data_IF_763476885933
#
_entry.id   IF_763476885933
#
_cell.length_a   1.000
_cell.length_b   1.000
_cell.length_c   1.000
_cell.angle_alpha   90.00
_cell.angle_beta   90.00
_cell.angle_gamma   90.00
#
_symmetry.space_group_name_H-M   'P 1'
#
loop_
_entity.id
_entity.type
_entity.pdbx_description
1 polymer ?
#
# COMPACT_ATOMS: atom_id res chain seq x y z
N UNK A 1 26.84 14.25 -40.15
CA UNK A 1 26.25 14.68 -39.14
C UNK A 1 24.47 14.53 -39.03
N UNK A 2 24.10 15.01 -40.23
CA UNK A 2 22.59 15.08 -40.16
C UNK A 2 22.22 13.77 -40.70
N UNK A 3 22.49 12.76 -40.79
CA UNK A 3 22.24 11.68 -41.49
C UNK A 3 22.52 10.75 -39.95
N UNK A 4 23.04 10.76 -38.54
CA UNK A 4 23.46 10.62 -37.73
C UNK A 4 22.23 10.73 -36.93
N UNK A 5 22.10 12.11 -36.72
CA UNK A 5 20.54 12.79 -35.87
C UNK A 5 20.00 11.73 -36.61
N UNK A 6 19.23 11.58 -37.93
CA UNK A 6 17.73 10.73 -37.93
C UNK A 6 17.76 9.83 -37.67
N UNK A 7 19.31 9.07 -37.82
CA UNK A 7 19.58 7.40 -37.61
C UNK A 7 18.97 7.49 -35.84
N UNK A 8 19.75 8.36 -35.18
CA UNK A 8 19.69 8.15 -33.90
C UNK A 8 18.36 8.19 -32.93
N UNK A 9 17.59 9.40 -33.71
CA UNK A 9 15.90 9.87 -33.43
C UNK A 9 14.97 8.45 -34.05
N UNK A 10 15.26 7.64 -35.36
CA UNK A 10 14.62 6.89 -35.82
C UNK A 10 14.90 5.87 -34.68
N UNK A 11 16.06 5.26 -34.46
CA UNK A 11 16.29 4.08 -33.51
C UNK A 11 15.21 4.72 -31.74
N UNK A 12 15.62 5.88 -31.65
CA UNK A 12 14.45 6.05 -30.07
C UNK A 12 13.49 5.83 -30.44
N UNK A 13 12.55 6.07 -31.66
CA UNK A 13 11.38 6.70 -31.74
C UNK A 13 11.00 5.21 -31.86
N UNK A 14 11.68 4.03 -32.65
CA UNK A 14 11.26 2.71 -32.73
C UNK A 14 11.84 2.09 -31.59
N UNK A 15 12.11 2.66 -30.53
CA UNK A 15 12.68 2.11 -29.10
C UNK A 15 10.91 2.18 -28.36
N UNK A 16 10.32 3.40 -28.56
CA UNK A 16 9.05 3.21 -28.05
C UNK A 16 8.30 2.33 -28.02
N UNK A 17 8.51 1.89 -29.80
CA UNK A 17 7.47 0.83 -29.66
C UNK A 17 7.63 -0.12 -29.99
N UNK A 18 8.63 -0.68 -30.04
CA UNK A 18 8.93 -2.34 -30.20
C UNK A 18 9.45 -2.49 -28.69
N UNK A 19 8.98 -3.75 -28.62
CA UNK A 19 9.55 -3.94 -26.87
C UNK A 19 10.51 -4.69 -26.56
N UNK A 20 11.46 -5.42 -28.22
CA UNK A 20 12.41 -6.12 -27.81
C UNK A 20 13.49 -4.59 -27.63
N UNK A 21 13.69 -3.67 -28.64
CA UNK A 21 14.24 -2.46 -28.35
C UNK A 21 13.99 -2.05 -27.20
N UNK A 22 12.72 -1.42 -26.88
CA UNK A 22 12.84 -1.63 -25.16
C UNK A 22 13.33 -1.94 -23.88
N UNK A 23 13.15 -3.60 -24.12
CA UNK A 23 14.16 -4.13 -23.30
C UNK A 23 15.35 -4.07 -23.62
N UNK A 24 16.24 -3.57 -24.74
CA UNK A 24 17.49 -3.46 -24.81
C UNK A 24 18.24 -2.26 -24.12
N UNK A 25 17.53 -1.43 -24.03
CA UNK A 25 17.75 -0.31 -23.00
C UNK A 25 17.61 -0.46 -21.59
N UNK A 26 16.88 -1.29 -21.32
CA UNK A 26 16.56 -1.81 -19.85
C UNK A 26 17.06 -3.00 -19.57
N UNK A 27 18.16 -3.47 -20.13
CA UNK A 27 19.02 -4.12 -19.47
C UNK A 27 18.25 -6.13 -20.26
N UNK A 28 17.39 -6.08 -21.01
CA UNK A 28 16.58 -7.02 -20.94
C UNK A 28 15.55 -7.77 -20.04
N UNK A 29 15.08 -6.79 -19.03
CA UNK A 29 13.99 -6.77 -17.72
C UNK A 29 13.28 -5.59 -18.12
N UNK A 30 12.12 -6.21 -17.80
CA UNK A 30 10.67 -5.44 -17.96
C UNK A 30 10.65 -4.35 -16.51
N UNK A 31 10.82 -3.36 -16.46
CA UNK A 31 10.78 -2.34 -15.37
C UNK A 31 9.10 -2.30 -15.13
N UNK A 32 9.04 -2.56 -13.65
CA UNK A 32 7.86 -2.66 -13.04
C UNK A 32 7.81 -0.83 -12.39
N UNK A 33 6.54 -0.36 -13.20
CA UNK A 33 6.59 1.16 -13.39
C UNK A 33 7.13 1.99 -13.66
N UNK A 34 6.85 2.80 -14.77
CA UNK A 34 7.35 3.93 -15.75
C UNK A 34 8.26 3.45 -16.81
N UNK A 35 7.69 3.09 -18.12
CA UNK A 35 8.15 2.64 -18.71
C UNK A 35 9.17 3.51 -19.87
N UNK A 36 9.67 3.08 -20.33
CA UNK A 36 10.74 4.19 -21.68
C UNK A 36 11.85 4.80 -20.58
N UNK A 37 12.42 4.61 -19.01
CA UNK A 37 13.12 5.50 -18.70
C UNK A 37 14.75 6.25 -19.48
N UNK A 38 14.64 5.51 -20.23
CA UNK A 38 15.91 6.31 -21.40
C UNK A 38 15.00 7.48 -22.05
N UNK A 39 13.90 7.67 -21.96
CA UNK A 39 13.19 8.66 -22.95
C UNK A 39 14.06 9.94 -22.93
N UNK A 40 14.60 10.42 -21.82
CA UNK A 40 15.45 11.38 -21.50
C UNK A 40 16.59 11.87 -22.90
N UNK A 41 16.97 10.82 -22.90
CA UNK A 41 18.22 10.82 -23.91
C UNK A 41 17.45 11.26 -25.45
N UNK A 42 15.83 11.32 -25.45
CA UNK A 42 15.34 11.66 -27.13
C UNK A 42 15.28 13.40 -27.08
N UNK A 43 14.79 13.24 -25.37
CA UNK A 43 14.56 15.10 -25.24
C UNK A 43 15.64 15.24 -25.25
N UNK A 44 17.22 15.23 -24.83
CA UNK A 44 18.48 15.57 -24.90
C UNK A 44 18.66 15.81 -26.01
N UNK A 45 18.75 14.70 -26.72
CA UNK A 45 19.05 14.49 -28.33
C UNK A 45 18.36 15.89 -28.96
N UNK A 46 16.99 16.22 -29.34
CA UNK A 46 16.65 17.00 -29.68
C UNK A 46 16.96 18.36 -29.13
N UNK A 47 17.00 18.97 -27.82
CA UNK A 47 17.40 20.12 -27.56
C UNK A 47 19.14 20.47 -27.84
N UNK A 48 20.49 19.26 -27.73
CA UNK A 48 21.19 19.22 -28.73
C UNK A 48 21.09 19.92 -29.82
N UNK A 49 20.37 19.24 -31.27
CA UNK A 49 20.41 19.96 -32.35
C UNK A 49 19.81 20.94 -32.14
N UNK A 50 18.64 21.23 -31.29
CA UNK A 50 18.50 22.77 -31.34
C UNK A 50 19.44 23.78 -30.70
N UNK A 51 20.27 23.93 -30.03
CA UNK A 51 21.79 24.41 -29.76
C UNK A 51 22.68 24.37 -31.00
N UNK A 52 22.53 23.42 -31.91
CA UNK A 52 24.02 23.62 -33.05
C UNK A 52 22.79 24.45 -34.04
N UNK A 53 21.69 24.05 -34.28
CA UNK A 53 20.53 25.07 -35.31
C UNK A 53 20.93 26.78 -34.66
N UNK A 54 20.52 27.12 -33.60
CA UNK A 54 20.99 27.76 -33.16
C UNK A 54 22.13 28.80 -33.53
N UNK A 55 23.51 27.96 -33.44
CA UNK A 55 24.75 28.57 -33.64
C UNK A 55 24.90 28.77 -35.31
N UNK A 56 24.15 28.11 -35.65
CA UNK A 56 24.18 28.34 -37.51
C UNK A 56 22.41 29.07 -37.60
N UNK A 57 22.26 30.24 -37.19
CA UNK A 57 20.28 30.37 -37.31
C UNK A 57 20.31 31.21 -38.73
N UNK A 58 21.59 31.68 -39.10
CA UNK A 58 21.66 32.66 -40.43
C UNK A 58 21.78 32.05 -41.79
N UNK A 59 21.99 30.48 -41.17
CA UNK A 59 21.89 29.07 -43.03
C UNK A 59 20.39 28.92 -42.68
N UNK A 60 19.54 29.64 -42.14
CA UNK A 60 18.24 28.99 -41.92
C UNK A 60 17.40 29.65 -43.13
N UNK A 61 16.88 28.88 -44.21
CA UNK A 61 16.19 29.43 -45.31
C UNK A 61 14.38 28.97 -45.18
N UNK A 62 13.99 29.86 -45.41
CA UNK A 62 12.59 29.45 -45.62
C UNK A 62 11.82 28.24 -46.20
N UNK A 63 12.42 28.06 -47.14
CA UNK A 63 12.45 26.40 -47.47
C UNK A 63 12.47 25.60 -46.39
N UNK A 64 13.48 25.19 -45.74
CA UNK A 64 13.91 24.67 -44.31
C UNK A 64 12.96 24.66 -43.26
N UNK A 65 13.05 26.08 -43.04
CA UNK A 65 12.09 26.82 -42.04
C UNK A 65 10.52 25.33 -42.67
N UNK A 66 9.74 26.00 -43.40
CA UNK A 66 8.74 25.73 -44.30
C UNK A 66 8.86 24.00 -43.96
N UNK A 67 9.35 23.12 -44.21
CA UNK A 67 9.46 21.67 -44.27
C UNK A 67 9.71 21.37 -42.90
N UNK A 68 10.39 22.25 -41.70
CA UNK A 68 10.20 21.77 -40.37
C UNK A 68 9.05 22.10 -39.80
N UNK A 69 8.46 23.04 -40.15
CA UNK A 69 7.39 23.49 -39.60
C UNK A 69 6.15 22.46 -40.08
N UNK A 70 5.95 21.97 -41.80
CA UNK A 70 5.36 20.82 -42.12
C UNK A 70 5.11 19.67 -41.32
N UNK A 71 6.37 19.04 -40.66
CA UNK A 71 6.21 18.04 -40.19
C UNK A 71 6.15 18.15 -38.66
N UNK A 72 6.34 19.24 -37.92
CA UNK A 72 5.62 19.57 -36.97
C UNK A 72 4.16 19.45 -36.56
N UNK A 73 3.28 20.22 -37.46
CA UNK A 73 2.12 20.08 -37.77
C UNK A 73 1.13 19.32 -38.48
N UNK A 74 1.76 18.11 -39.24
CA UNK A 74 1.80 16.83 -39.56
C UNK A 74 1.79 15.94 -37.97
N UNK A 75 2.73 16.45 -37.13
CA UNK A 75 2.82 15.35 -36.18
C UNK A 75 1.71 15.79 -35.13
N UNK A 76 1.50 17.07 -34.88
CA UNK A 76 0.19 17.73 -34.11
C UNK A 76 -0.91 17.74 -34.60
N UNK A 77 -1.20 17.53 -36.31
CA UNK A 77 -2.45 17.18 -36.40
C UNK A 77 -2.52 15.86 -35.98
N UNK A 78 -1.54 14.60 -36.51
CA UNK A 78 -1.72 13.49 -36.05
C UNK A 78 -2.13 12.76 -34.96
N UNK A 79 -1.67 13.54 -33.78
CA UNK A 79 -1.93 13.29 -32.71
C UNK A 79 -3.50 13.62 -32.18
N UNK A 80 -3.83 14.99 -32.98
CA UNK A 80 -5.71 15.49 -33.14
C UNK A 80 -5.88 14.50 -33.28
N UNK A 81 -6.06 13.93 -34.42
CA UNK A 81 -6.88 12.67 -35.23
C UNK A 81 -6.80 11.51 -34.58
N UNK A 82 -5.78 11.34 -33.58
CA UNK A 82 -5.96 10.11 -32.71
C UNK A 82 -5.96 10.60 -30.94
N UNK A 83 -6.80 11.56 -30.90
CA UNK A 83 -6.61 12.17 -29.46
C UNK A 83 -7.90 11.13 -28.64
N UNK A 84 -8.87 10.36 -29.22
CA UNK A 84 -9.23 8.94 -28.33
C UNK A 84 -8.77 8.02 -27.98
N UNK A 85 -6.96 8.21 -28.46
CA UNK A 85 -6.10 7.35 -27.50
C UNK A 85 -5.84 7.79 -26.72
N UNK A 86 -5.93 9.04 -26.38
CA UNK A 86 -5.19 9.93 -25.49
C UNK A 86 -5.81 10.17 -24.03
N UNK A 87 -6.58 9.35 -23.53
CA UNK A 87 -7.66 9.88 -22.68
C UNK A 87 -6.93 11.32 -21.57
N UNK A 88 -5.55 11.21 -21.62
CA UNK A 88 -5.14 11.99 -20.43
C UNK A 88 -4.86 13.99 -21.35
N UNK A 89 -5.32 13.79 -22.50
CA UNK A 89 -4.95 15.02 -22.92
C UNK A 89 -6.54 15.54 -23.38
N UNK A 90 -6.61 16.86 -22.78
CA UNK A 90 -7.59 17.85 -22.60
C UNK A 90 -7.60 18.46 -23.98
N UNK A 91 -9.37 19.11 -24.43
CA UNK A 91 -9.11 20.31 -25.31
C UNK A 91 -7.80 21.29 -24.91
N UNK A 92 -7.87 21.83 -23.30
CA UNK A 92 -7.13 22.53 -23.33
C UNK A 92 -5.65 22.66 -23.66
N UNK A 93 -5.05 21.40 -23.57
CA UNK A 93 -3.83 20.43 -24.09
C UNK A 93 -3.65 21.10 -25.67
N UNK A 94 -4.50 21.12 -26.73
CA UNK A 94 -4.54 21.22 -27.73
C UNK A 94 -4.30 22.10 -28.14
N UNK A 95 -5.70 23.20 -27.49
CA UNK A 95 -5.20 24.71 -27.65
C UNK A 95 -3.89 24.96 -27.09
N UNK A 96 -3.77 25.36 -26.15
CA UNK A 96 -2.06 25.89 -25.85
C UNK A 96 -0.86 25.46 -26.45
N UNK A 97 -1.00 24.34 -26.96
CA UNK A 97 0.36 23.74 -27.96
C UNK A 97 0.03 24.02 -29.34
N UNK A 98 -1.42 24.34 -30.01
CA UNK A 98 -1.15 24.95 -30.96
C UNK A 98 -0.91 26.91 -31.00
N UNK A 99 -1.64 27.35 -29.70
CA UNK A 99 -1.11 28.58 -29.37
C UNK A 99 0.80 28.97 -29.16
N UNK A 100 1.20 28.14 -28.38
CA UNK A 100 2.65 28.56 -28.83
C UNK A 100 3.47 27.32 -30.15
N UNK A 101 2.70 26.99 -30.67
CA UNK A 101 3.24 26.55 -31.99
C UNK A 101 3.03 27.43 -33.14
N UNK A 102 1.70 28.67 -32.81
CA UNK A 102 1.85 29.73 -34.06
C UNK A 102 3.09 30.76 -33.31
N UNK A 103 3.40 30.72 -32.01
CA UNK A 103 3.78 31.82 -31.31
C UNK A 103 5.28 31.68 -31.96
N UNK A 104 5.96 30.50 -31.62
CA UNK A 104 6.85 29.77 -32.23
C UNK A 104 7.61 30.31 -33.88
N UNK A 105 6.26 29.56 -34.57
CA UNK A 105 6.13 30.15 -35.59
C UNK A 105 6.33 31.82 -36.32
N UNK A 106 5.57 32.16 -35.80
CA UNK A 106 5.61 33.80 -35.97
C UNK A 106 6.82 34.64 -35.87
N UNK A 107 7.38 34.19 -34.54
CA UNK A 107 9.09 34.65 -34.21
C UNK A 107 10.00 34.59 -35.02
N UNK A 108 10.12 33.08 -35.31
CA UNK A 108 11.40 32.57 -36.25
C UNK A 108 10.66 32.91 -38.02
N UNK A 109 9.04 33.22 -38.44
CA UNK A 109 8.98 34.15 -39.38
C UNK A 109 9.49 35.16 -39.38
N UNK A 110 9.40 35.87 -38.52
CA UNK A 110 9.66 37.52 -38.35
C UNK A 110 11.74 37.81 -38.19
N UNK A 111 12.16 36.49 -37.86
CA UNK A 111 13.73 36.59 -37.91
C UNK A 111 13.92 35.96 -39.01
N UNK A 112 13.46 35.34 -40.13
CA UNK A 112 13.59 34.78 -41.21
C UNK A 112 13.47 36.15 -42.47
N UNK A 113 12.50 36.77 -42.43
CA UNK A 113 12.08 37.70 -42.86
C UNK A 113 12.68 39.28 -42.63
N UNK A 114 13.59 39.08 -41.95
CA UNK A 114 14.19 39.91 -41.74
C UNK A 114 13.53 41.34 -40.68
N UNK A 115 12.33 41.06 -39.92
CA UNK A 115 11.32 42.06 -40.09
C UNK A 115 11.40 42.70 -38.40
N UNK A 116 12.43 41.53 -37.38
CA UNK A 116 12.43 41.78 -36.19
C UNK A 116 14.32 41.33 -35.90
N UNK A 117 14.60 42.21 -35.12
CA UNK A 117 16.70 42.08 -34.83
C UNK A 117 16.61 41.12 -34.03
N UNK A 118 18.11 40.65 -34.31
CA UNK A 118 18.84 39.05 -33.72
C UNK A 118 18.44 39.06 -32.13
N UNK A 119 18.25 40.59 -31.22
CA UNK A 119 18.16 40.65 -30.03
C UNK A 119 16.98 40.12 -29.07
N UNK A 120 16.04 41.05 -30.04
CA UNK A 120 14.25 40.40 -29.48
C UNK A 120 14.09 39.04 -29.83
N UNK A 121 14.78 38.36 -31.20
CA UNK A 121 14.35 36.78 -31.55
C UNK A 121 14.75 36.08 -30.48
N UNK A 122 16.47 36.36 -29.87
CA UNK A 122 16.52 35.34 -29.02
C UNK A 122 15.70 35.94 -27.33
N UNK A 123 15.54 36.96 -27.32
CA UNK A 123 14.63 37.07 -26.09
C UNK A 123 13.68 36.42 -26.15
N UNK A 124 12.37 36.89 -27.26
CA UNK A 124 11.24 36.06 -27.56
C UNK A 124 11.37 34.59 -27.44
N UNK A 125 12.50 33.74 -28.39
CA UNK A 125 12.47 32.72 -27.89
C UNK A 125 12.55 32.27 -27.09
N UNK A 126 13.62 33.10 -25.67
CA UNK A 126 13.58 32.55 -24.85
C UNK A 126 12.63 32.39 -23.79
N UNK A 127 11.70 34.01 -23.85
CA UNK A 127 10.88 34.39 -23.16
C UNK A 127 9.71 32.90 -23.22
N UNK A 128 9.09 32.66 -24.91
CA UNK A 128 8.09 31.60 -25.23
C UNK A 128 8.74 30.46 -24.26
N UNK A 129 9.94 30.25 -24.53
CA UNK A 129 10.58 28.48 -24.49
C UNK A 129 10.33 28.60 -22.67
N UNK A 130 10.49 29.48 -21.79
CA UNK A 130 10.31 29.41 -20.57
C UNK A 130 8.75 29.49 -20.29
N UNK A 131 8.21 30.07 -20.50
CA UNK A 131 6.43 29.93 -20.47
C UNK A 131 5.82 28.56 -21.14
N UNK A 132 6.22 27.93 -21.94
CA UNK A 132 5.49 27.05 -22.45
C UNK A 132 6.29 25.81 -21.60
N UNK A 133 7.65 25.70 -21.04
CA UNK A 133 8.02 24.64 -20.31
C UNK A 133 7.12 25.06 -18.79
N UNK A 134 6.48 25.90 -18.55
CA UNK A 134 5.90 25.97 -17.15
C UNK A 134 4.39 25.84 -17.28
N UNK A 135 4.17 26.20 -18.29
CA UNK A 135 2.92 25.67 -18.68
C UNK A 135 2.49 23.66 -18.63
N UNK A 136 3.45 23.77 -19.52
CA UNK A 136 3.81 22.49 -19.81
C UNK A 136 3.63 21.46 -18.53
N UNK A 137 4.71 21.92 -17.63
CA UNK A 137 5.24 21.69 -16.18
C UNK A 137 3.76 21.53 -14.91
N UNK A 138 2.94 22.52 -15.45
CA UNK A 138 1.65 22.52 -14.75
C UNK A 138 0.91 21.90 -14.92
N UNK A 139 0.95 21.39 -15.92
CA UNK A 139 -0.52 20.23 -16.87
C UNK A 139 0.14 19.15 -16.38
N UNK A 140 1.72 18.70 -16.79
CA UNK A 140 2.13 17.60 -16.46
C UNK A 140 2.19 17.13 -15.07
N UNK A 141 2.41 17.82 -13.77
CA UNK A 141 2.32 18.01 -12.49
C UNK A 141 0.91 18.09 -12.20
N UNK A 142 0.26 18.22 -12.55
CA UNK A 142 -1.38 18.36 -12.47
C UNK A 142 -2.25 17.02 -12.61
N UNK A 143 -1.62 16.47 -14.04
CA UNK A 143 -2.06 15.23 -14.54
C UNK A 143 -1.53 14.08 -14.15
N UNK A 144 0.06 13.66 -13.33
CA UNK A 144 0.19 12.98 -12.50
C UNK A 144 -0.25 12.73 -10.96
N UNK A 145 -1.11 14.15 -10.75
CA UNK A 145 -1.52 14.63 -9.43
C UNK A 145 -2.45 13.54 -9.58
N UNK A 146 -3.75 14.21 -9.73
CA UNK A 146 -4.76 13.16 -10.39
C UNK A 146 -4.82 11.78 -10.79
N UNK A 147 -3.75 11.67 -11.46
CA UNK A 147 -3.61 10.37 -12.17
C UNK A 147 -3.35 9.17 -11.02
N UNK A 148 -2.16 9.63 -10.02
CA UNK A 148 -1.69 8.60 -8.82
C UNK A 148 -2.47 9.43 -7.44
N UNK A 149 -2.75 10.53 -7.44
CA UNK A 149 -3.67 10.94 -5.90
C UNK A 149 -2.40 10.53 -4.92
N UNK A 150 -1.38 11.75 -5.13
CA UNK A 150 -0.72 11.92 -4.10
C UNK A 150 -1.00 12.16 -2.37
N UNK A 151 -0.73 11.79 -1.47
CA UNK A 151 -1.37 11.74 -0.51
C UNK A 151 -0.90 13.18 -0.24
N UNK A 152 -1.74 13.67 0.74
CA UNK A 152 -1.60 15.58 1.32
C UNK A 152 -0.21 15.48 2.21
N UNK A 153 0.12 16.06 2.63
CA UNK A 153 1.19 16.61 3.69
C UNK A 153 0.69 16.65 4.55
N UNK A 154 -0.47 17.08 4.60
CA UNK A 154 -1.68 17.70 6.28
C UNK A 154 -1.81 15.88 6.52
N UNK A 155 -2.40 15.08 5.85
CA UNK A 155 -2.46 13.37 6.00
C UNK A 155 -1.34 13.07 6.22
N UNK A 156 -0.26 12.66 6.00
CA UNK A 156 0.76 12.76 6.62
C UNK A 156 1.49 12.66 7.91
N UNK A 157 1.45 14.20 8.26
CA UNK A 157 1.04 15.03 9.16
C UNK A 157 0.38 14.87 10.42
N UNK A 158 -0.52 14.15 10.05
CA UNK A 158 -1.95 13.80 10.94
C UNK A 158 -1.43 12.84 12.19
N UNK A 159 -1.85 13.14 13.14
CA UNK A 159 -1.33 12.67 14.72
C UNK A 159 -0.31 12.35 14.75
N UNK A 160 0.81 12.94 14.16
CA UNK A 160 2.78 12.74 14.01
C UNK A 160 3.07 13.01 15.54
N UNK A 161 2.94 13.57 16.02
CA UNK A 161 3.15 14.55 17.32
C UNK A 161 2.41 13.59 18.08
N UNK A 162 1.49 13.50 18.01
CA UNK A 162 0.65 13.01 19.14
C UNK A 162 1.72 11.40 19.80
N UNK A 163 1.30 10.51 18.85
CA UNK A 163 1.81 9.45 18.53
C UNK A 163 3.47 9.11 18.77
N UNK A 164 4.23 10.20 18.42
CA UNK A 164 5.36 10.27 18.61
C UNK A 164 5.68 10.52 20.27
N UNK A 165 4.92 11.38 20.94
CA UNK A 165 5.07 11.69 22.06
C UNK A 165 4.70 10.03 23.28
N UNK A 166 3.03 9.58 22.45
CA UNK A 166 3.12 8.37 23.26
C UNK A 166 4.11 7.19 23.08
N UNK A 167 4.64 7.13 22.27
CA UNK A 167 5.63 6.48 21.50
C UNK A 167 7.00 6.80 22.62
N UNK A 168 7.71 7.75 22.85
CA UNK A 168 8.52 8.31 23.57
C UNK A 168 8.48 7.97 25.27
N UNK A 169 7.30 8.64 25.40
CA UNK A 169 7.19 8.57 27.22
C UNK A 169 6.45 7.33 27.74
N UNK A 170 5.60 6.47 26.76
CA UNK A 170 5.14 5.42 27.61
C UNK A 170 5.44 3.72 27.06
N UNK A 171 6.31 3.84 25.55
CA UNK A 171 7.09 2.46 25.60
C UNK A 171 8.05 1.97 25.67
N UNK A 172 8.57 1.15 25.77
CA UNK A 172 9.74 0.54 26.18
C UNK A 172 10.42 -0.11 25.04
N UNK A 173 11.43 0.30 24.16
CA UNK A 173 12.10 -0.39 23.17
C UNK A 173 12.67 -1.69 23.11
N UNK A 174 12.61 -2.37 23.91
CA UNK A 174 12.83 -3.66 24.12
C UNK A 174 11.99 -4.67 23.69
N UNK A 175 10.46 -4.07 23.64
CA UNK A 175 9.31 -4.54 22.91
C UNK A 175 9.10 -3.46 21.46
N UNK A 176 7.93 -4.35 21.10
CA UNK A 176 7.34 -4.16 19.94
C UNK A 176 5.63 -3.04 20.11
N UNK A 177 5.98 -2.29 19.28
CA UNK A 177 4.68 -1.58 19.29
C UNK A 177 4.08 -1.71 17.65
N UNK A 178 2.96 -1.27 17.60
CA UNK A 178 2.05 -1.49 16.44
C UNK A 178 1.05 -0.71 16.39
N UNK A 179 0.81 -0.27 14.93
CA UNK A 179 -0.85 0.50 14.87
C UNK A 179 -1.70 -0.27 14.03
N UNK A 180 -2.68 -0.07 14.62
CA UNK A 180 -4.01 -1.08 14.02
C UNK A 180 -4.46 -0.35 12.77
N UNK A 181 -4.81 0.62 13.01
CA UNK A 181 -4.93 1.10 11.33
C UNK A 181 -3.93 2.54 10.93
N UNK A 182 -2.78 1.81 10.01
CA UNK A 182 -1.77 2.49 9.29
C UNK A 182 -1.85 3.18 8.48
N UNK A 183 -1.05 4.00 8.23
CA UNK A 183 -1.11 4.75 6.88
C UNK A 183 0.07 4.54 6.38
N UNK A 184 0.82 3.89 6.31
CA UNK A 184 1.99 3.76 5.39
C UNK A 184 2.55 2.20 6.08
N UNK A 185 3.53 1.23 4.84
CA UNK A 185 3.91 0.29 5.22
C UNK A 185 4.79 0.89 6.28
N UNK A 186 5.30 1.54 6.65
CA UNK A 186 6.56 1.91 7.75
C UNK A 186 6.43 2.84 8.25
N UNK A 187 5.31 2.86 9.19
CA UNK A 187 4.50 3.86 10.07
C UNK A 187 5.26 3.68 10.90
N UNK A 188 5.97 2.13 11.28
CA UNK A 188 7.50 2.53 12.80
C UNK A 188 8.31 3.47 12.71
N UNK A 189 8.84 3.40 11.47
CA UNK A 189 9.92 4.39 11.06
C UNK A 189 9.38 6.27 11.05
N UNK A 190 8.16 6.11 10.69
CA UNK A 190 7.71 7.47 10.86
C UNK A 190 7.11 7.95 12.38
N UNK A 191 6.85 7.18 13.05
CA UNK A 191 6.55 7.33 14.38
C UNK A 191 7.87 7.14 15.43
N UNK A 192 9.00 6.35 15.24
CA UNK A 192 9.76 5.98 16.16
C UNK A 192 9.99 4.73 16.84
N UNK A 193 8.81 3.55 16.81
CA UNK A 193 9.55 3.05 17.51
C UNK A 193 9.61 1.21 16.64
N UNK A 194 9.56 0.48 17.63
CA UNK A 194 10.30 -0.75 16.91
C UNK A 194 8.98 -1.72 16.58
N UNK A 195 9.02 -1.99 15.08
CA UNK A 195 7.83 -2.76 14.80
C UNK A 195 7.90 -4.27 13.66
N UNK A 196 6.78 -4.80 13.93
CA UNK A 196 7.17 -5.79 12.53
C UNK A 196 6.38 -5.47 11.51
N UNK A 197 5.54 -4.72 11.27
CA UNK A 197 5.21 -3.84 10.04
C UNK A 197 6.41 -3.17 9.29
N UNK A 198 6.69 -3.47 7.92
CA UNK A 198 7.65 -2.87 7.25
C UNK A 198 7.29 -3.24 5.85
N UNK A 199 8.02 -2.15 5.07
CA UNK A 199 8.26 -2.21 3.33
C UNK A 199 9.71 -2.29 3.35
N UNK A 200 10.33 -2.85 2.42
CA UNK A 200 11.89 -3.24 2.44
C UNK A 200 12.09 -3.62 1.02
N UNK A 201 13.00 -3.18 0.15
CA UNK A 201 13.60 -4.18 -0.64
C UNK A 201 14.87 -5.13 -0.68
N UNK A 202 15.60 -4.93 0.37
CA UNK A 202 16.58 -5.08 0.54
C UNK A 202 16.61 -6.55 2.26
N UNK A 203 15.49 -6.72 2.53
CA UNK A 203 14.86 -7.39 3.50
C UNK A 203 15.25 -8.92 2.94
N UNK A 204 15.53 -9.50 5.06
CA UNK A 204 15.75 -10.84 4.72
C UNK A 204 14.26 -11.52 4.25
N UNK A 205 14.01 -11.96 2.88
CA UNK A 205 13.34 -12.80 2.80
C UNK A 205 12.54 -14.32 3.38
N UNK A 206 13.56 -14.55 3.86
CA UNK A 206 13.79 -15.98 4.55
C UNK A 206 12.78 -15.76 6.15
N UNK A 207 13.07 -14.84 6.45
CA UNK A 207 12.28 -13.90 7.52
C UNK A 207 11.22 -13.94 7.43
N UNK A 208 10.40 -12.83 6.69
CA UNK A 208 9.59 -12.64 6.41
C UNK A 208 8.41 -13.71 5.94
N UNK A 209 8.65 -14.42 4.82
CA UNK A 209 8.17 -15.53 4.77
C UNK A 209 7.39 -16.67 5.36
N UNK A 210 8.43 -16.82 6.97
CA UNK A 210 8.01 -17.78 7.46
C UNK A 210 7.45 -16.94 8.32
N UNK A 211 7.42 -15.34 8.57
CA UNK A 211 6.25 -15.08 9.50
C UNK A 211 5.09 -14.40 9.12
N UNK A 212 4.84 -14.56 7.67
CA UNK A 212 3.71 -15.45 6.66
C UNK A 212 3.28 -16.46 7.43
N UNK A 213 3.81 -17.14 7.18
CA UNK A 213 3.12 -18.97 7.90
C UNK A 213 2.47 -18.33 9.50
N UNK A 214 2.81 -17.87 10.20
CA UNK A 214 2.53 -17.11 11.22
C UNK A 214 1.72 -16.09 11.66
N UNK A 215 1.37 -15.54 10.22
CA UNK A 215 0.18 -14.85 10.46
C UNK A 215 0.61 -13.49 10.18
N UNK A 216 1.46 -12.67 9.87
CA UNK A 216 2.09 -11.16 9.36
C UNK A 216 1.93 -11.47 8.21
N UNK A 217 1.66 -11.03 7.39
CA UNK A 217 1.23 -11.23 5.92
C UNK A 217 2.39 -10.70 5.15
N UNK A 218 2.57 -11.72 4.68
CA UNK A 218 4.11 -11.41 3.28
C UNK A 218 3.68 -12.19 2.09
N UNK A 219 3.07 -11.28 0.86
CA UNK A 219 2.93 -11.69 -0.32
C UNK A 219 3.79 -11.89 -1.24
N UNK A 220 3.85 -12.43 -2.53
CA UNK A 220 4.66 -11.65 -3.81
C UNK A 220 6.23 -12.19 -3.18
N UNK A 221 6.96 -11.40 -3.32
CA UNK A 221 8.53 -11.02 -3.27
C UNK A 221 8.72 -10.68 -1.79
N UNK A 222 8.34 -10.74 -0.82
CA UNK A 222 8.01 -11.12 0.75
C UNK A 222 8.81 -9.61 0.84
N UNK A 223 8.59 -8.51 0.19
CA UNK A 223 9.11 -7.13 0.60
C UNK A 223 8.12 -6.72 1.62
N UNK A 224 6.73 -6.57 1.09
CA UNK A 224 6.14 -5.95 2.60
C UNK A 224 5.74 -7.38 3.65
N UNK A 225 5.62 -6.59 4.74
CA UNK A 225 5.34 -7.20 6.17
C UNK A 225 4.19 -6.51 6.63
N UNK A 226 2.97 -7.24 7.17
CA UNK A 226 1.81 -7.09 7.80
C UNK A 226 1.65 -6.99 9.21
N UNK A 227 1.41 -6.33 10.18
CA UNK A 227 1.19 -6.90 11.33
C UNK A 227 -0.32 -7.18 11.80
N UNK A 228 -1.15 -6.30 10.77
CA UNK A 228 -2.54 -6.34 11.12
C UNK A 228 -3.21 -7.74 10.81
N UNK A 229 -4.53 -7.91 11.69
CA UNK A 229 -4.87 -9.00 11.56
C UNK A 229 -4.55 -10.46 11.70
N UNK A 230 -4.03 -10.56 13.10
CA UNK A 230 -3.37 -11.77 13.56
C UNK A 230 -3.55 -12.03 14.79
N UNK A 231 -3.57 -13.16 15.48
CA UNK A 231 -3.68 -13.55 17.54
C UNK A 231 -3.28 -12.84 17.96
N UNK A 232 -3.69 -12.91 19.39
CA UNK A 232 -3.12 -12.14 20.63
C UNK A 232 -2.04 -13.17 20.91
N UNK A 233 -1.84 -14.37 20.65
CA UNK A 233 -0.87 -15.85 20.81
C UNK A 233 0.13 -14.86 19.92
N UNK A 234 0.83 -14.60 19.00
CA UNK A 234 1.81 -14.09 17.84
C UNK A 234 1.92 -12.43 18.83
N UNK A 235 0.29 -11.78 19.41
CA UNK A 235 0.96 -10.69 19.43
C UNK A 235 1.92 -10.80 20.77
N UNK A 236 1.25 -11.79 21.79
CA UNK A 236 2.52 -11.89 22.73
C UNK A 236 4.09 -12.66 22.66
N UNK A 237 4.11 -13.69 22.05
CA UNK A 237 5.08 -14.67 21.03
C UNK A 237 6.29 -13.46 20.60
N UNK A 238 5.99 -12.80 19.91
CA UNK A 238 6.86 -11.38 19.25
C UNK A 238 6.93 -10.17 20.12
N UNK A 239 6.72 -10.39 21.04
CA UNK A 239 6.57 -9.31 21.85
C UNK A 239 6.05 -7.96 21.52
N UNK A 240 5.02 -8.08 21.07
CA UNK A 240 4.21 -6.99 20.68
C UNK A 240 3.30 -6.35 22.03
N UNK A 241 4.19 -5.75 22.66
CA UNK A 241 3.70 -4.63 24.04
C UNK A 241 2.62 -3.91 23.93
N UNK A 242 3.04 -3.40 22.41
CA UNK A 242 1.58 -1.65 22.47
C UNK A 242 0.87 -1.68 21.06
N UNK A 243 -0.38 -1.87 21.72
CA UNK A 243 -1.15 -0.92 20.26
C UNK A 243 -1.66 0.53 20.50
N UNK A 244 -1.03 1.33 19.14
CA UNK A 244 -1.63 1.96 18.79
C UNK A 244 -3.20 2.48 17.93
N UNK A 245 -3.83 2.61 18.48
CA UNK A 245 -5.59 2.80 17.65
C UNK A 245 -6.51 4.03 17.92
N UNK A 246 -7.40 4.56 17.22
CA UNK A 246 -7.99 5.49 17.13
C UNK A 246 -9.38 4.57 17.98
N UNK A 247 -9.62 3.63 17.80
CA UNK A 247 -10.73 2.32 17.91
C UNK A 247 -10.31 2.06 19.29
N UNK A 248 -11.45 1.19 19.68
CA UNK A 248 -10.92 0.06 21.10
C UNK A 248 -10.17 -1.00 20.98
N UNK A 249 -9.58 -1.50 21.36
CA UNK A 249 -8.61 -2.51 21.33
C UNK A 249 -9.54 -3.72 21.08
N UNK A 250 -10.02 -4.89 20.49
CA UNK A 250 -10.57 -5.90 20.59
C UNK A 250 -9.61 -6.97 21.12
N UNK A 251 -9.06 -7.05 21.92
CA UNK A 251 -8.40 -8.17 22.36
C UNK A 251 -7.61 -8.71 23.65
N UNK A 252 -8.12 -9.42 24.30
CA UNK A 252 -7.94 -9.92 25.58
C UNK A 252 -6.28 -9.74 26.39
N UNK A 253 -6.43 -8.83 27.27
CA UNK A 253 -5.12 -8.76 27.73
C UNK A 253 -4.28 -7.38 27.80
N UNK A 254 -5.24 -6.34 26.34
CA UNK A 254 -4.65 -5.27 25.86
C UNK A 254 -5.77 -4.37 26.86
N UNK A 255 -4.72 -3.33 27.86
CA UNK A 255 -5.73 -2.00 28.66
C UNK A 255 -5.07 -0.82 28.31
N UNK A 256 -5.92 0.29 27.95
CA UNK A 256 -5.69 1.45 28.07
C UNK A 256 -5.28 1.97 28.59
N UNK A 257 -3.49 2.43 28.17
CA UNK A 257 -2.73 3.23 29.62
C UNK A 257 -2.52 4.36 29.46
N UNK A 258 -2.67 5.21 27.78
CA UNK A 258 -3.30 6.42 27.33
C UNK A 258 -3.33 6.90 26.50
N UNK A 259 -3.71 8.10 26.28
CA UNK A 259 -4.69 8.51 25.07
C UNK A 259 -4.34 10.23 24.81
N UNK A 260 -4.19 10.67 23.25
CA UNK A 260 -3.72 11.92 22.75
C UNK A 260 -4.32 12.04 21.76
N UNK A 261 -4.92 13.25 21.11
CA UNK A 261 -5.79 13.43 20.22
C UNK A 261 -6.55 12.49 19.57
N UNK A 262 -7.47 11.81 20.47
CA UNK A 262 -8.30 10.14 20.30
C UNK A 262 -7.10 9.18 19.59
N UNK A 263 -5.84 8.87 19.24
CA UNK A 263 -5.16 7.80 19.70
C UNK A 263 -5.08 7.16 20.77
N UNK A 264 -5.48 6.26 21.51
CA UNK A 264 -5.19 5.15 22.27
C UNK A 264 -3.79 4.70 21.95
N UNK A 265 -3.48 4.50 23.46
CA UNK A 265 -2.02 3.24 23.46
C UNK A 265 -2.53 2.12 24.40
N UNK A 266 -2.60 1.47 24.02
CA UNK A 266 -3.18 -0.05 24.53
C UNK A 266 -1.44 -0.92 24.97
N UNK A 267 -1.94 -1.38 25.94
CA UNK A 267 -0.39 -2.02 26.81
C UNK A 267 -0.66 -4.06 27.10
N UNK A 268 -0.76 -4.80 26.52
CA UNK A 268 -0.41 -6.30 26.62
C UNK A 268 0.13 -6.75 27.25
N UNK A 269 -0.64 -7.08 28.36
CA UNK A 269 0.05 -7.88 30.12
C UNK A 269 0.90 -9.17 29.72
N UNK A 270 0.28 -9.98 28.38
CA UNK A 270 1.03 -11.15 28.48
C UNK A 270 2.29 -11.07 27.40
N UNK A 271 2.54 -10.18 27.03
CA UNK A 271 3.85 -9.79 26.36
C UNK A 271 4.86 -10.27 26.44
N UNK A 272 5.63 -11.42 25.98
CA UNK A 272 7.25 -11.38 26.03
C UNK A 272 8.28 -10.97 25.45
N UNK A 273 9.54 -11.40 26.41
CA UNK A 273 10.69 -10.49 26.07
C UNK A 273 11.06 -10.54 24.62
N UNK A 274 11.64 -9.38 24.23
CA UNK A 274 12.50 -10.24 22.80
C UNK A 274 13.15 -11.80 22.76
N UNK A 275 13.72 -12.03 23.94
CA UNK A 275 14.35 -13.42 23.95
C UNK A 275 14.10 -14.36 24.70
N UNK A 276 13.41 -15.58 24.67
CA UNK A 276 13.10 -16.35 25.64
C UNK A 276 13.69 -18.05 25.66
N UNK A 277 13.91 -19.01 26.38
CA UNK A 277 14.10 -20.12 26.06
C UNK A 277 13.27 -20.88 25.64
N UNK A 278 13.71 -22.08 24.82
CA UNK A 278 12.65 -23.42 25.04
C UNK A 278 13.12 -24.35 26.07
N UNK A 279 12.05 -25.02 26.10
CA UNK A 279 11.77 -26.12 27.68
C UNK A 279 12.82 -27.10 27.44
N UNK A 280 13.58 -27.30 26.03
CA UNK A 280 14.22 -28.30 25.21
C UNK A 280 15.28 -27.87 24.53
N UNK A 281 16.01 -28.37 23.70
CA UNK A 281 17.01 -27.39 22.78
C UNK A 281 16.02 -27.52 21.29
N UNK A 282 16.15 -26.59 20.99
CA UNK A 282 14.77 -26.74 19.87
C UNK A 282 15.25 -26.71 18.66
N UNK A 283 14.17 -28.05 18.09
CA UNK A 283 14.43 -28.27 16.65
C UNK A 283 13.20 -27.80 15.86
N UNK A 284 13.65 -27.50 14.40
CA UNK A 284 13.20 -26.33 13.54
C UNK A 284 11.74 -27.59 13.21
N UNK A 285 10.45 -26.72 12.82
CA UNK A 285 9.32 -27.31 12.67
C UNK A 285 8.92 -26.47 11.59
N UNK A 286 8.25 -27.58 10.65
CA UNK A 286 8.30 -27.27 9.27
C UNK A 286 5.95 -26.35 9.05
N UNK A 287 6.53 -25.10 8.53
CA UNK A 287 5.34 -24.55 8.93
C UNK A 287 4.44 -25.23 7.72
N UNK A 288 3.35 -25.30 7.52
CA UNK A 288 2.08 -25.83 6.54
C UNK A 288 1.50 -23.84 5.89
N UNK A 289 0.73 -24.55 4.72
CA UNK A 289 -0.44 -22.94 5.15
C UNK A 289 -1.54 -22.68 5.73
N UNK A 290 -1.61 -23.69 7.31
CA UNK A 290 -2.30 -23.26 8.37
C UNK A 290 -1.93 -22.61 8.83
N UNK A 291 -2.18 -21.50 8.92
CA UNK A 291 -1.60 -20.48 9.85
C UNK A 291 -2.23 -20.89 11.42
N UNK A 292 -2.96 -20.93 11.75
CA UNK A 292 -3.47 -20.99 12.98
C UNK A 292 -2.42 -22.28 13.82
N UNK A 293 -2.83 -23.63 12.80
CA UNK A 293 -2.00 -24.24 12.99
C UNK A 293 -0.72 -24.47 13.41
N UNK A 294 -0.39 -23.87 12.46
CA UNK A 294 2.01 -23.09 12.33
C UNK A 294 1.92 -22.92 13.89
N UNK A 295 1.00 -21.69 13.93
CA UNK A 295 1.20 -20.85 15.36
C UNK A 295 1.25 -21.85 17.16
N UNK A 296 0.22 -22.70 16.86
CA UNK A 296 -0.49 -24.02 17.60
C UNK A 296 1.10 -24.72 18.19
N UNK A 297 1.87 -25.38 17.00
CA UNK A 297 3.04 -26.24 16.37
C UNK A 297 3.91 -25.18 17.06
N UNK A 298 4.31 -24.11 16.57
CA UNK A 298 5.45 -23.32 17.13
C UNK A 298 5.59 -23.33 18.68
N UNK A 299 4.26 -23.25 19.16
CA UNK A 299 4.65 -23.02 20.63
C UNK A 299 4.72 -23.94 21.25
N UNK A 300 4.15 -25.09 20.99
CA UNK A 300 4.23 -26.78 20.81
C UNK A 300 5.69 -26.86 21.37
N UNK A 301 6.58 -26.60 20.25
CA UNK A 301 7.54 -26.78 20.40
C UNK A 301 8.49 -26.10 21.42
N UNK A 302 8.20 -24.84 21.43
CA UNK A 302 8.80 -24.16 22.30
C UNK A 302 8.42 -24.45 23.87
N UNK A 303 7.36 -25.18 24.04
CA UNK A 303 7.03 -25.40 25.99
C UNK A 303 7.10 -27.23 25.62
N UNK A 304 7.25 -27.59 24.74
CA UNK A 304 7.20 -28.81 25.07
C UNK A 304 5.79 -29.35 25.46
N UNK A 305 4.97 -29.00 25.49
CA UNK A 305 3.52 -28.59 25.96
C UNK A 305 2.53 -28.80 24.76
N UNK A 306 1.22 -29.49 25.06
CA UNK A 306 0.22 -29.87 23.77
C UNK A 306 -1.11 -29.17 24.36
N UNK A 307 -0.81 -28.00 24.37
CA UNK A 307 -2.00 -26.88 24.37
C UNK A 307 -2.98 -27.10 23.13
N UNK A 308 -4.47 -27.08 23.58
CA UNK A 308 -5.41 -26.81 22.25
C UNK A 308 -5.85 -25.29 22.23
N UNK A 309 -5.51 -24.67 21.81
CA UNK A 309 -5.59 -22.93 21.67
C UNK A 309 -7.22 -22.90 20.89
N UNK A 310 -7.20 -22.90 19.69
CA UNK A 310 -7.95 -23.27 18.83
C UNK A 310 -9.39 -24.25 18.38
N UNK A 311 -10.70 -23.45 18.81
CA UNK A 311 -11.75 -24.21 18.77
C UNK A 311 -12.65 -23.71 17.50
N UNK A 312 -13.01 -24.50 16.71
CA UNK A 312 -13.98 -24.16 15.66
C UNK A 312 -15.37 -23.96 15.83
N UNK A 313 -15.84 -23.14 15.71
CA UNK A 313 -17.41 -22.59 15.82
C UNK A 313 -18.33 -23.42 15.10
N UNK A 314 -19.68 -23.63 15.22
CA UNK A 314 -20.67 -23.94 14.39
C UNK A 314 -21.50 -22.54 14.19
N UNK A 315 -21.80 -22.26 13.13
CA UNK A 315 -22.88 -21.36 12.92
C UNK A 315 -23.98 -21.52 13.27
N UNK A 316 -25.18 -21.05 13.84
CA UNK A 316 -26.56 -21.36 14.30
C UNK A 316 -27.33 -21.10 13.23
N UNK A 317 -27.37 -19.87 12.46
CA UNK A 317 -28.40 -19.74 11.48
C UNK A 317 -27.68 -18.87 10.40
N UNK A 318 -27.54 -19.50 9.37
CA UNK A 318 -27.35 -18.74 8.12
C UNK A 318 -28.57 -17.49 7.47
N UNK A 319 -28.22 -16.21 7.83
CA UNK A 319 -29.65 -15.34 7.65
C UNK A 319 -28.83 -14.80 6.75
N UNK A 320 -29.17 -15.89 5.47
CA UNK A 320 -29.64 -15.03 3.74
C UNK A 320 -28.99 -16.36 3.19
N UNK A 321 -30.12 -16.77 2.19
CA UNK A 321 -30.06 -18.01 0.55
C UNK A 321 -29.03 -18.81 0.62
N UNK A 322 -29.81 -19.92 -0.16
CA UNK A 322 -28.98 -21.10 -0.47
C UNK A 322 -27.43 -21.71 0.13
N UNK A 323 -27.77 -22.43 1.14
CA UNK A 323 -27.14 -23.59 2.00
C UNK A 323 -26.21 -24.62 1.36
N UNK A 324 -26.53 -24.50 0.27
CA UNK A 324 -25.34 -25.47 -0.85
C UNK A 324 -23.78 -25.04 -1.67
N UNK A 325 -24.24 -23.57 -1.69
CA UNK A 325 -23.05 -22.86 -1.99
C UNK A 325 -21.85 -22.65 -1.02
N UNK A 326 -20.58 -23.38 -1.43
CA UNK A 326 -19.58 -22.32 -0.56
C UNK A 326 -19.42 -20.88 -0.54
N UNK A 327 -19.64 -20.44 -1.60
CA UNK A 327 -19.74 -18.98 -1.84
C UNK A 327 -20.99 -18.30 -0.77
N UNK A 328 -20.55 -17.09 -0.50
CA UNK A 328 -21.34 -16.22 0.37
C UNK A 328 -21.68 -15.16 -0.35
N UNK A 329 -23.24 -14.33 -0.57
CA UNK A 329 -22.72 -12.78 -0.63
C UNK A 329 -23.45 -11.90 -0.26
N UNK A 330 -22.81 -11.28 0.96
CA UNK A 330 -23.78 -9.82 1.25
C UNK A 330 -24.32 -8.86 0.10
N UNK A 331 -25.28 -8.19 0.56
CA UNK A 331 -25.88 -7.50 -0.13
C UNK A 331 -26.54 -6.31 0.51
N UNK A 332 -26.92 -5.32 0.20
CA UNK A 332 -27.71 -4.08 0.89
C UNK A 332 -29.23 -4.63 1.32
N UNK A 333 -29.20 -4.65 2.89
CA UNK A 333 -30.81 -5.10 3.65
C UNK A 333 -31.72 -4.29 2.62
N UNK A 334 -32.89 -4.98 2.44
CA UNK A 334 -34.01 -3.91 1.84
C UNK A 334 -34.45 -3.32 2.71
N UNK A 335 -34.42 -3.60 4.20
CA UNK A 335 -35.01 -2.90 4.93
C UNK A 335 -34.10 -1.80 5.74
N UNK A 336 -32.81 -1.81 5.80
CA UNK A 336 -31.36 -1.43 6.45
C UNK A 336 -31.81 -0.15 6.04
N UNK A 337 -31.65 1.18 6.94
CA UNK A 337 -31.17 2.50 6.86
C UNK A 337 -29.77 2.29 6.32
N UNK A 338 -29.64 1.85 5.91
CA UNK A 338 -27.59 1.56 5.67
C UNK A 338 -27.82 1.49 3.88
N UNK A 339 -26.71 2.18 3.50
CA UNK A 339 -26.67 2.69 2.04
C UNK A 339 -25.53 1.38 1.33
N UNK A 340 -25.31 0.28 2.09
CA UNK A 340 -23.91 -0.47 1.92
C UNK A 340 -24.40 -2.07 1.98
N UNK A 341 -23.77 -2.90 1.45
CA UNK A 341 -24.07 -4.49 1.85
C UNK A 341 -23.37 -5.18 3.24
N UNK A 342 -24.53 -5.89 3.98
CA UNK A 342 -24.17 -6.66 5.76
C UNK A 342 -24.70 -7.82 5.34
N UNK A 343 -24.37 -8.69 6.16
CA UNK A 343 -24.63 -10.13 6.71
C UNK A 343 -24.68 -10.23 7.83
N UNK A 344 -25.19 -11.40 8.24
CA UNK A 344 -25.20 -11.39 9.98
C UNK A 344 -25.17 -12.71 10.28
N UNK A 345 -24.13 -13.11 11.40
CA UNK A 345 -23.96 -14.71 12.01
C UNK A 345 -24.44 -14.61 13.63
N UNK A 346 -24.85 -16.26 13.83
CA UNK A 346 -24.97 -16.40 14.82
C UNK A 346 -24.08 -17.42 15.57
N UNK A 347 -23.37 -17.69 16.75
CA UNK A 347 -22.27 -18.00 17.16
C UNK A 347 -22.41 -18.24 18.72
N UNK A 348 -22.75 -19.53 19.05
CA UNK A 348 -22.05 -19.84 20.52
C UNK A 348 -20.73 -19.41 20.64
N UNK A 349 -20.69 -18.56 21.87
CA UNK A 349 -18.95 -18.31 22.10
C UNK A 349 -18.54 -19.14 23.79
N UNK A 350 -17.90 -20.17 23.74
CA UNK A 350 -17.29 -20.97 24.89
C UNK A 350 -16.88 -19.34 25.81
N UNK A 351 -17.22 -19.73 27.62
CA UNK A 351 -16.85 -19.09 28.26
C UNK A 351 -15.10 -19.08 28.33
N UNK A 352 -14.54 -18.01 28.83
CA UNK A 352 -13.23 -18.23 28.58
C UNK A 352 -12.26 -17.90 27.25
N UNK A 353 -12.82 -17.28 26.62
CA UNK A 353 -12.19 -17.15 24.96
C UNK A 353 -12.08 -15.50 24.59
N UNK A 354 -11.16 -15.88 23.16
CA UNK A 354 -11.23 -14.79 22.51
C UNK A 354 -11.68 -15.14 20.76
N UNK A 355 -12.64 -14.68 20.63
CA UNK A 355 -13.09 -15.17 19.57
C UNK A 355 -12.68 -14.02 18.26
N UNK A 356 -12.70 -14.69 16.84
CA UNK A 356 -12.30 -14.37 15.77
C UNK A 356 -13.07 -15.07 14.30
N UNK A 357 -12.73 -14.08 13.57
CA UNK A 357 -13.53 -14.93 12.27
C UNK A 357 -12.46 -14.59 10.99
N UNK A 358 -12.23 -16.12 10.42
CA UNK A 358 -11.86 -15.89 9.30
C UNK A 358 -12.67 -15.20 8.13
N UNK A 359 -12.37 -14.67 7.02
CA UNK A 359 -12.99 -14.59 6.11
C UNK A 359 -12.52 -14.53 4.68
N UNK A 360 -12.56 -15.90 3.90
CA UNK A 360 -11.48 -16.16 2.87
C UNK A 360 -12.36 -15.68 1.42
N UNK A 361 -11.51 -15.40 0.53
CA UNK A 361 -11.18 -14.91 -0.67
C UNK A 361 -12.68 -13.65 -0.82
N UNK A 362 -12.66 -12.72 0.16
CA UNK A 362 -13.10 -11.56 -0.32
C UNK A 362 -12.96 -10.57 -1.54
N UNK A 363 -14.52 -10.62 -2.17
CA UNK A 363 -14.42 -9.92 -3.49
C UNK A 363 -15.36 -8.57 -3.20
N UNK A 364 -14.68 -7.47 -3.40
CA UNK A 364 -15.32 -5.74 -3.05
C UNK A 364 -15.97 -5.66 -4.52
N UNK A 365 -17.79 -5.08 -4.41
CA UNK A 365 -18.02 -4.62 -5.38
C UNK A 365 -17.25 -3.52 -6.00
N UNK A 366 -16.69 -1.95 -5.02
CA UNK A 366 -15.74 -1.18 -4.93
C UNK A 366 -14.35 -1.67 -5.09
N UNK A 367 -13.29 -1.94 -6.14
CA UNK A 367 -11.82 -1.78 -5.52
C UNK A 367 -11.36 -1.03 -5.08
N UNK A 368 -11.82 0.72 -4.47
CA UNK A 368 -11.15 1.43 -3.72
C UNK A 368 -11.79 1.74 -2.28
N UNK A 369 -12.35 0.80 -2.28
CA UNK A 369 -13.19 0.75 -0.59
C UNK A 369 -12.90 -1.20 -0.47
N UNK A 370 -11.96 -1.15 0.97
CA UNK A 370 -11.30 -2.63 0.89
C UNK A 370 -11.61 -2.86 2.57
N UNK A 371 -12.38 -1.96 3.23
CA UNK A 371 -12.76 -2.11 4.36
C UNK A 371 -13.62 -2.61 4.88
N UNK A 372 -13.50 -3.73 6.40
CA UNK A 372 -14.55 -4.42 6.75
C UNK A 372 -15.20 -4.34 8.17
N UNK A 373 -16.36 -3.61 8.06
CA UNK A 373 -16.48 -3.32 9.64
C UNK A 373 -17.33 -4.47 10.56
N UNK A 374 -17.00 -4.79 11.76
CA UNK A 374 -17.31 -5.95 11.99
C UNK A 374 -18.03 -5.34 13.54
N UNK A 375 -19.48 -5.57 13.82
CA UNK A 375 -19.94 -5.33 14.87
C UNK A 375 -20.43 -6.22 15.87
N UNK A 376 -20.61 -6.30 17.41
CA UNK A 376 -21.18 -7.18 17.85
C UNK A 376 -21.76 -6.55 19.39
N UNK A 377 -22.47 -7.01 19.91
CA UNK A 377 -23.37 -5.81 21.01
C UNK A 377 -23.02 -4.25 21.30
N UNK A 378 -23.72 -3.61 20.10
CA UNK A 378 -23.63 -2.31 19.99
C UNK A 378 -21.93 -1.71 19.36
N UNK A 379 -21.04 -2.47 19.69
CA UNK A 379 -19.14 -2.29 19.30
C UNK A 379 -19.25 -2.28 17.80
N UNK A 380 -18.83 -1.60 17.06
CA UNK A 380 -18.43 -2.15 15.52
C UNK A 380 -16.25 -1.50 15.67
N UNK A 381 -16.08 -2.65 15.19
CA UNK A 381 -14.47 -2.30 14.83
C UNK A 381 -14.41 -2.34 13.29
N UNK A 382 -13.69 -1.70 13.02
CA UNK A 382 -12.96 -1.40 11.48
C UNK A 382 -11.40 -2.13 10.88
N UNK A 383 -11.72 -2.99 10.21
CA UNK A 383 -10.16 -3.82 9.72
C UNK A 383 -9.88 -3.61 8.22
N UNK A 384 -8.93 -3.22 8.18
CA UNK A 384 -8.33 -3.29 6.50
C UNK A 384 -7.68 -4.41 6.19
N UNK A 385 -7.45 -4.79 5.17
CA UNK A 385 -6.92 -6.46 4.13
C UNK A 385 -6.30 -5.31 3.27
N UNK A 386 -5.65 -4.41 3.32
CA UNK A 386 -4.53 -4.25 2.46
C UNK A 386 -3.22 -4.98 3.02
N UNK A 387 -2.64 -6.03 2.02
CA UNK A 387 -1.41 -6.74 2.23
C UNK A 387 -1.64 -7.70 4.05
N UNK A 388 -2.92 -7.43 4.18
CA UNK A 388 -3.55 -8.16 5.69
C UNK A 388 -4.03 -9.03 5.17
N UNK A 389 -3.68 -10.63 6.30
CA UNK A 389 -5.33 -11.44 6.60
C UNK A 389 -6.58 -11.12 6.79
N UNK A 390 -7.33 -12.09 5.88
CA UNK A 390 -8.83 -11.43 6.66
C UNK A 390 -9.05 -12.43 7.49
N UNK A 391 -8.79 -12.46 8.89
CA UNK A 391 -8.70 -12.65 9.80
C UNK A 391 -8.52 -12.01 10.96
N UNK A 392 -9.90 -11.61 11.92
CA UNK A 392 -10.09 -10.37 12.55
C UNK A 392 -10.70 -11.26 13.58
N UNK A 393 -9.97 -10.18 14.47
CA UNK A 393 -10.36 -10.25 16.08
C UNK A 393 -12.02 -9.55 16.10
N UNK A 394 -12.86 -9.67 17.03
CA UNK A 394 -14.19 -9.87 17.58
C UNK A 394 -13.93 -9.19 19.00
N UNK A 395 -13.54 -10.22 19.93
CA UNK A 395 -13.55 -9.68 21.02
C UNK A 395 -13.36 -10.88 21.95
N UNK A 396 -13.45 -10.97 23.63
CA UNK A 396 -13.06 -11.81 24.30
C UNK A 396 -14.58 -11.56 25.55
N UNK A 397 -14.73 -13.31 25.86
CA UNK A 397 -15.80 -13.68 26.52
C UNK A 397 -15.51 -14.08 27.81
N UNK A 398 -15.93 -14.14 28.71
CA UNK A 398 -15.44 -14.25 30.18
C UNK A 398 -16.70 -15.52 30.30
N UNK A 399 -18.20 -15.61 30.11
CA UNK A 399 -19.29 -16.63 30.06
C UNK A 399 -19.44 -16.94 28.93
N UNK A 400 -20.31 -18.12 29.06
CA UNK A 400 -21.32 -18.62 27.23
C UNK A 400 -21.68 -17.93 27.32
N UNK A 401 -21.63 -17.40 25.83
CA UNK A 401 -23.20 -16.57 25.30
C UNK A 401 -23.20 -16.56 23.72
N UNK A 402 -24.40 -16.30 23.41
CA UNK A 402 -24.38 -16.93 21.79
C UNK A 402 -24.65 -15.22 21.64
N UNK A 403 -23.84 -14.84 20.36
CA UNK A 403 -23.85 -13.89 19.88
C UNK A 403 -23.99 -13.44 18.27
N UNK A 404 -24.98 -12.33 18.00
CA UNK A 404 -24.77 -11.99 16.81
C UNK A 404 -24.17 -11.08 16.04
N UNK A 405 -23.10 -11.28 15.25
CA UNK A 405 -22.16 -10.60 14.15
C UNK A 405 -22.78 -10.14 13.45
N UNK A 406 -22.72 -9.07 12.97
CA UNK A 406 -22.84 -8.30 11.89
C UNK A 406 -21.35 -7.91 11.07
N UNK A 407 -21.65 -8.65 10.10
CA UNK A 407 -19.96 -7.95 8.75
C UNK A 407 -21.07 -7.17 7.93
N UNK A 408 -20.45 -5.48 7.87
CA UNK A 408 -20.43 -4.74 7.11
C UNK A 408 -19.84 -3.88 6.49
N UNK A 409 -19.61 -3.43 5.01
CA UNK A 409 -18.92 -3.72 3.78
C UNK A 409 -19.08 -1.83 3.39
N UNK A 410 -18.54 -0.99 3.91
CA UNK A 410 -18.79 0.66 3.99
C UNK A 410 -18.74 0.69 2.15
N UNK A 411 -19.74 1.66 1.82
CA UNK A 411 -19.18 2.11 0.30
C UNK A 411 -19.34 0.90 -0.92
N UNK A 412 -19.27 -0.29 -0.49
CA UNK A 412 -20.20 -1.83 -1.45
C UNK A 412 -21.25 -2.06 -1.37
N UNK A 413 -22.20 -1.70 -2.63
CA UNK A 413 -23.06 -1.84 -3.01
C UNK A 413 -23.64 -4.04 -2.57
N UNK A 414 -22.20 -5.11 -3.39
CA UNK A 414 -22.21 -6.25 -3.04
C UNK A 414 -20.87 -7.09 -2.52
N UNK A 415 -20.99 -7.92 -2.14
CA UNK A 415 -19.25 -8.31 -1.52
C UNK A 415 -19.80 -10.24 -1.40
N UNK A 416 -18.45 -10.86 -2.00
CA UNK A 416 -18.77 -11.99 -2.09
C UNK A 416 -17.38 -12.83 -1.32
N UNK A 417 -17.62 -13.60 -1.12
CA UNK A 417 -16.42 -14.65 0.20
C UNK A 417 -16.82 -15.95 0.15
N UNK A 418 -15.95 -16.82 0.90
CA UNK A 418 -16.23 -18.20 1.22
C UNK A 418 -16.45 -17.88 2.03
N UNK A 419 -17.21 -19.58 2.55
CA UNK A 419 -18.21 -19.58 3.97
C UNK A 419 -17.15 -19.04 4.82
N UNK A 420 -17.27 -17.81 6.31
CA UNK A 420 -16.68 -17.27 6.98
C UNK A 420 -16.52 -18.87 8.12
N UNK A 421 -14.79 -18.30 8.78
CA UNK A 421 -15.12 -19.27 9.81
C UNK A 421 -14.64 -18.66 11.58
N UNK A 422 -15.32 -19.08 12.42
CA UNK A 422 -15.35 -18.68 13.27
C UNK A 422 -14.74 -19.49 14.49
N UNK A 423 -13.35 -18.77 15.05
CA UNK A 423 -12.60 -19.86 16.36
C UNK A 423 -12.75 -19.08 17.27
N UNK A 424 -12.67 -19.87 18.67
CA UNK A 424 -12.62 -19.43 19.69
C UNK A 424 -10.96 -19.78 19.99
N UNK A 425 -10.61 -18.98 20.61
CA UNK A 425 -8.96 -18.89 21.11
C UNK A 425 -8.94 -19.05 22.82
N UNK A 426 -8.37 -20.37 23.17
CA UNK A 426 -9.02 -20.33 24.74
C UNK A 426 -8.13 -19.99 25.53
N UNK A 427 -8.43 -18.78 26.48
CA UNK A 427 -7.93 -18.06 27.81
C UNK A 427 -6.98 -18.29 28.45
N UNK A 428 -7.37 -19.71 29.00
CA UNK A 428 -6.88 -20.79 30.09
C UNK A 428 -5.33 -21.42 29.56
N UNK A 429 -5.84 -21.70 28.76
CA UNK A 429 -4.77 -22.64 27.62
C UNK A 429 -3.92 -21.36 27.11
N UNK A 430 -3.72 -20.48 26.95
CA UNK A 430 -2.96 -19.22 25.90
C UNK A 430 -1.99 -18.51 27.58
N UNK A 431 -3.39 -18.11 28.25
CA UNK A 431 -1.97 -17.52 29.71
C UNK A 431 -1.36 -18.51 30.03
N UNK A 432 -1.98 -19.51 30.35
CA UNK A 432 -0.48 -21.68 31.00
C UNK A 432 0.36 -21.25 29.94
N UNK A 433 0.49 -21.17 28.62
CA UNK A 433 1.41 -21.25 27.81
C UNK A 433 2.07 -20.24 27.86
N UNK A 434 2.09 -18.71 27.94
CA UNK A 434 2.83 -17.77 27.80
C UNK A 434 3.42 -17.41 29.05
N UNK A 435 2.77 -17.88 30.57
CA UNK A 435 2.77 -18.10 31.58
C UNK A 435 4.28 -19.25 31.83
N UNK A 436 4.33 -20.19 31.08
CA UNK A 436 5.65 -21.53 30.82
C UNK A 436 6.60 -20.72 30.29
N UNK A 437 6.20 -19.86 29.32
CA UNK A 437 8.02 -19.44 28.22
C UNK A 437 8.37 -18.30 29.60
N UNK A 438 7.22 -17.63 29.75
CA UNK A 438 8.10 -16.56 30.66
C UNK A 438 9.02 -17.04 31.81
N UNK A 439 8.61 -18.07 32.41
CA UNK A 439 9.44 -18.51 33.75
C UNK A 439 10.95 -18.92 33.25
N UNK A 440 11.46 -19.21 32.07
CA UNK A 440 12.83 -19.28 31.64
C UNK A 440 13.48 -17.64 31.65
N UNK A 441 14.26 -17.62 33.13
CA UNK A 441 14.83 -16.10 32.76
C UNK A 441 15.80 -16.36 31.65
N UNK A 442 16.13 -15.15 31.59
CA UNK A 442 17.27 -14.52 29.86
C UNK A 442 17.64 -13.34 30.07
N UNK A 443 19.00 -12.73 30.64
CA UNK A 443 19.68 -11.86 30.59
C UNK A 443 20.15 -11.55 29.22
N UNK A 444 19.54 -10.53 28.56
CA UNK A 444 19.72 -9.61 27.67
C UNK A 444 20.79 -8.51 27.32
N UNK A 445 21.99 -8.86 26.95
CA UNK A 445 23.18 -7.84 26.81
C UNK A 445 22.88 -6.79 25.68
N UNK A 446 22.58 -5.64 25.48
CA UNK A 446 22.92 -5.16 24.70
C UNK A 446 23.96 -4.57 24.31
N UNK A 447 25.18 -4.62 23.16
CA UNK A 447 26.28 -4.23 22.96
C UNK A 447 26.16 -2.90 22.19
N UNK A 448 26.09 -1.63 22.63
CA UNK A 448 26.23 -0.38 21.77
C UNK A 448 27.30 -0.59 20.42
N UNK A 449 27.03 -1.19 19.48
CA UNK A 449 28.03 -0.62 18.40
C UNK A 449 27.91 0.44 17.58
N UNK A 450 28.86 1.38 17.73
CA UNK A 450 28.90 2.79 17.40
C UNK A 450 29.20 2.33 15.78
N UNK A 451 28.32 2.28 15.32
CA UNK A 451 28.15 2.80 13.61
C UNK A 451 28.74 4.09 13.15
#
# INVERSE_FOLDING_TARGET
>A
MKLSYFILLTILILSFRFQLLDLLWQGMHAPNMFLHRYSWIFSLTIILMAGEVLNRIEEITWIRFSLANFLLILGFGATVLYSSHYKFLDAVNFIVTFEFLIAFYLVCLGFILKKIPPRLFYLSILFFSIFELSVNSYYQMEGIANEWVFASRSSYERDLKAIQSLVKEKTDSNYRTEILQPQTGNDSMKYGYNGISQFSSVRNTDASSTLDKLGFKSEGTNLNLRYQNNSILMDSLFGVRYNLSQQPVQKFGFKEIATKNGVSLSENEYALPIAFLSAKPYKNTSFTNLTLDNQTRFIHQITDEKYKFYKKLNILSPTSQNTTSSLQTAKIEEDSHLSYASIQYEVTVPAHSQLYVNVPNLQFSNDDRKDIEISYNGQTQRYTIDNAFPFFSIGHFDTEETVTIRMSFPENSTVSFDTPEFFALDLDQYTQAIASIRQQEVAIHKKKTNW
#
